data_IF_165185643192
#
_entry.id   IF_165185643192
#
_cell.length_a   1.000
_cell.length_b   1.000
_cell.length_c   1.000
_cell.angle_alpha   90.00
_cell.angle_beta   90.00
_cell.angle_gamma   90.00
#
_symmetry.space_group_name_H-M   'P 1'
#
loop_
_entity.id
_entity.type
_entity.pdbx_description
1 polymer ?
#
# COMPACT_ATOMS: atom_id res chain seq x y z
N UNK A 1 -11.62 -1.59 11.31
CA UNK A 1 -13.21 -0.79 10.75
C UNK A 1 -13.46 -0.67 9.37
N UNK A 2 -12.61 -0.21 8.42
CA UNK A 2 -12.67 -0.34 7.09
C UNK A 2 -13.48 -1.68 6.25
N UNK A 3 -12.32 -2.85 6.59
CA UNK A 3 -13.54 -3.93 5.79
C UNK A 3 -14.45 -4.64 7.01
N UNK A 4 -15.17 -4.55 7.93
CA UNK A 4 -16.42 -4.28 8.73
C UNK A 4 -17.49 -3.74 7.18
N UNK A 5 -17.25 -2.05 7.20
CA UNK A 5 -17.86 -1.52 6.55
C UNK A 5 -17.77 -1.79 4.69
N UNK A 6 -16.83 -2.52 4.40
CA UNK A 6 -16.63 -2.88 3.12
C UNK A 6 -16.05 -4.59 2.77
N UNK A 7 -17.16 -5.40 3.44
CA UNK A 7 -16.73 -6.95 3.38
C UNK A 7 -15.87 -7.10 1.67
N UNK A 8 -16.32 -6.84 0.79
CA UNK A 8 -15.54 -6.78 -0.92
C UNK A 8 -14.18 -6.36 -0.71
N UNK A 9 -13.98 -5.94 0.16
CA UNK A 9 -12.56 -5.67 0.11
C UNK A 9 -11.52 -6.86 0.62
N UNK A 10 -11.83 -7.53 1.40
CA UNK A 10 -11.61 -9.17 1.15
C UNK A 10 -11.95 -10.01 0.14
N UNK A 11 -11.24 -10.27 -0.72
CA UNK A 11 -11.16 -10.88 -2.03
C UNK A 11 -10.00 -11.65 -2.08
N UNK A 12 -10.84 -13.39 -2.08
CA UNK A 12 -9.94 -14.51 -2.23
C UNK A 12 -10.29 -14.78 -3.86
N UNK A 13 -8.87 -15.67 -3.86
CA UNK A 13 -8.26 -15.92 -5.79
C UNK A 13 -9.47 -17.31 -5.87
N UNK A 14 -10.00 -17.82 -4.91
CA UNK A 14 -10.93 -19.35 -5.13
C UNK A 14 -12.26 -18.40 -5.51
N UNK A 15 -12.44 -17.47 -5.56
CA UNK A 15 -14.04 -16.99 -5.49
C UNK A 15 -14.20 -17.15 -7.32
N UNK A 16 -15.41 -17.95 -7.54
CA UNK A 16 -16.30 -17.82 -8.94
C UNK A 16 -16.42 -16.36 -9.97
N UNK A 17 -16.29 -15.31 -9.17
CA UNK A 17 -16.67 -13.99 -9.06
C UNK A 17 -15.12 -12.71 -9.02
N UNK A 18 -14.27 -13.87 -8.72
CA UNK A 18 -12.99 -12.76 -8.61
C UNK A 18 -12.71 -11.54 -9.06
N UNK A 19 -12.55 -11.70 -10.33
CA UNK A 19 -12.21 -10.68 -11.36
C UNK A 19 -13.61 -9.61 -11.03
N UNK A 20 -14.70 -9.54 -11.03
CA UNK A 20 -16.33 -8.71 -10.89
C UNK A 20 -15.20 -7.80 -9.39
N UNK A 21 -15.40 -8.74 -8.55
CA UNK A 21 -14.75 -8.40 -7.26
C UNK A 21 -14.21 -7.45 -7.18
N UNK A 22 -12.61 -8.12 -7.82
CA UNK A 22 -12.01 -7.32 -7.87
C UNK A 22 -12.01 -5.70 -8.14
N UNK A 23 -12.62 -5.74 -9.61
CA UNK A 23 -13.07 -4.54 -10.15
C UNK A 23 -13.79 -3.48 -9.23
N UNK A 24 -14.94 -4.41 -8.33
CA UNK A 24 -15.48 -2.99 -7.99
C UNK A 24 -14.59 -3.18 -6.52
N UNK A 25 -13.59 -4.01 -6.04
CA UNK A 25 -13.15 -3.45 -4.74
C UNK A 25 -12.29 -2.21 -5.52
N UNK A 26 -11.63 -2.67 -7.09
CA UNK A 26 -10.58 -0.80 -6.85
C UNK A 26 -11.29 0.06 -7.10
N UNK A 27 -12.66 0.16 -7.78
CA UNK A 27 -13.35 1.26 -7.97
C UNK A 27 -13.95 1.75 -6.27
N UNK A 28 -13.99 1.50 -5.69
CA UNK A 28 -14.48 1.73 -4.22
C UNK A 28 -12.87 1.89 -3.66
N UNK A 29 -12.00 1.07 -3.79
CA UNK A 29 -10.76 1.51 -3.03
C UNK A 29 -10.48 3.25 -3.43
N UNK A 30 -10.83 3.73 -4.58
CA UNK A 30 -10.40 4.52 -5.30
C UNK A 30 -11.27 5.85 -4.83
N UNK A 31 -12.85 5.24 -5.00
CA UNK A 31 -13.53 6.39 -4.43
C UNK A 31 -13.37 7.23 -3.10
N UNK A 32 -13.13 6.03 -2.47
CA UNK A 32 -12.71 5.89 -0.94
C UNK A 32 -11.60 7.13 -0.33
N UNK A 33 -10.75 7.30 -1.70
CA UNK A 33 -9.70 7.38 -1.08
C UNK A 33 -8.72 6.65 0.21
N UNK A 34 -8.92 5.18 0.28
CA UNK A 34 -8.61 4.48 1.61
C UNK A 34 -7.19 4.17 1.79
N UNK A 35 -6.34 3.77 0.28
CA UNK A 35 -5.09 3.70 0.22
C UNK A 35 -4.36 5.29 0.40
N UNK A 36 -4.82 6.38 0.17
CA UNK A 36 -4.06 7.58 0.08
C UNK A 36 -3.96 8.05 1.78
N UNK A 37 -5.31 7.71 2.47
CA UNK A 37 -5.29 7.81 4.05
C UNK A 37 -4.50 6.67 4.38
N UNK A 38 -4.17 5.36 4.30
CA UNK A 38 -3.36 4.46 4.94
C UNK A 38 -2.14 4.81 5.03
N UNK A 39 -1.64 5.11 3.53
CA UNK A 39 -0.36 6.15 3.64
C UNK A 39 -0.20 6.84 4.31
N UNK A 40 -0.88 8.21 4.00
CA UNK A 40 -0.61 9.35 5.08
C UNK A 40 -0.81 8.79 6.88
N UNK A 41 -2.09 8.13 7.26
CA UNK A 41 -1.94 7.85 8.63
C UNK A 41 -0.38 7.12 8.46
N UNK A 42 0.08 5.87 8.09
CA UNK A 42 1.23 5.29 8.16
C UNK A 42 2.80 6.48 8.38
N UNK A 43 2.84 7.25 7.46
CA UNK A 43 3.53 8.38 7.49
C UNK A 43 3.58 8.87 8.85
N UNK A 44 2.72 9.25 9.29
CA UNK A 44 2.33 9.91 10.18
C UNK A 44 2.92 9.03 11.62
N UNK A 45 2.55 8.42 11.68
CA UNK A 45 3.32 6.96 12.64
C UNK A 45 4.77 7.11 12.08
N UNK A 46 5.25 7.34 11.28
CA UNK A 46 6.66 6.77 11.34
C UNK A 46 7.64 8.03 11.74
N UNK A 47 6.77 8.92 11.39
CA UNK A 47 7.61 10.76 11.89
C UNK A 47 7.34 10.49 13.04
N UNK A 48 6.58 10.19 14.09
CA UNK A 48 6.02 10.07 15.68
C UNK A 48 6.96 8.83 16.14
N UNK A 49 8.22 8.13 15.16
CA UNK A 49 8.68 7.33 15.53
C UNK A 49 7.95 6.28 16.49
N UNK A 50 6.47 5.94 15.96
CA UNK A 50 5.67 4.61 16.43
C UNK A 50 6.24 3.69 15.44
N UNK A 51 7.35 3.17 14.91
CA UNK A 51 7.56 2.50 13.95
C UNK A 51 6.73 1.15 13.44
N UNK A 52 6.58 0.24 14.76
CA UNK A 52 5.48 -0.64 14.83
C UNK A 52 4.42 -0.34 14.37
N UNK A 53 3.75 0.28 14.55
CA UNK A 53 2.44 1.01 14.23
C UNK A 53 2.49 1.64 12.80
N UNK A 54 3.74 2.29 12.19
CA UNK A 54 3.72 2.65 10.68
C UNK A 54 3.30 0.95 9.99
N UNK A 55 4.34 0.07 10.46
CA UNK A 55 3.94 -1.21 9.50
C UNK A 55 3.29 -2.02 9.45
N UNK A 56 2.59 -1.94 10.64
CA UNK A 56 1.31 -2.74 10.69
C UNK A 56 -0.05 -1.84 10.18
N UNK A 57 -0.02 -0.90 10.02
CA UNK A 57 -0.70 0.11 8.96
C UNK A 57 -0.50 -0.12 7.83
N UNK A 58 0.67 0.19 7.14
CA UNK A 58 1.06 -0.08 6.02
C UNK A 58 0.50 -1.37 4.87
N UNK A 59 1.08 -2.26 5.78
CA UNK A 59 0.28 -3.93 5.91
C UNK A 59 -1.24 -3.96 5.44
N UNK A 60 -1.84 -3.00 5.72
CA UNK A 60 -3.42 -2.91 5.41
C UNK A 60 -3.69 -2.07 3.96
N UNK A 61 -3.03 -1.82 3.48
CA UNK A 61 -3.15 -1.57 2.02
C UNK A 61 -3.59 -3.05 1.27
N UNK A 62 -4.62 -2.86 0.77
CA UNK A 62 -5.50 -4.08 0.20
C UNK A 62 -3.99 -4.54 -1.20
N UNK A 63 -3.64 -5.13 -1.42
CA UNK A 63 -3.26 -6.28 -2.94
C UNK A 63 -3.72 -6.58 -3.53
N UNK A 64 -5.31 -5.38 -3.63
CA UNK A 64 -6.39 -5.38 -4.59
C UNK A 64 -6.03 -4.68 -5.69
N UNK A 65 -5.36 -3.67 -5.98
CA UNK A 65 -5.21 -2.35 -6.88
C UNK A 65 -4.75 -3.47 -8.14
N UNK A 66 -6.38 -3.24 -9.23
CA UNK A 66 -5.62 -3.60 -10.48
C UNK A 66 -4.50 -3.48 -11.38
N UNK A 67 -4.11 -2.35 -10.55
CA UNK A 67 -2.88 -1.73 -12.16
C UNK A 67 -1.44 -1.31 -10.76
N UNK A 68 -1.36 -2.70 -9.81
CA UNK A 68 -0.01 -2.92 -8.82
C UNK A 68 -0.40 -1.90 -7.60
N UNK A 69 0.72 -1.99 -6.97
CA UNK A 69 1.15 -0.77 -5.79
C UNK A 69 1.38 0.02 -6.28
N UNK A 70 0.77 1.30 -5.84
CA UNK A 70 0.79 2.52 -6.04
C UNK A 70 2.08 3.20 -5.28
N UNK A 71 2.82 3.77 -6.27
CA UNK A 71 4.73 4.41 -5.69
C UNK A 71 4.43 4.88 -4.47
N UNK A 72 3.48 5.75 -3.85
CA UNK A 72 3.49 6.54 -2.25
C UNK A 72 3.77 5.23 -2.03
N UNK A 73 2.72 4.13 -1.08
CA UNK A 73 2.77 2.79 -0.48
C UNK A 73 4.11 1.84 -1.08
N UNK A 74 4.70 1.76 -2.42
CA UNK A 74 5.46 0.78 -2.72
C UNK A 74 7.17 1.24 -1.52
N UNK A 75 7.03 3.27 -1.70
CA UNK A 75 8.03 3.80 -1.11
C UNK A 75 7.99 3.90 0.50
N UNK A 76 6.72 3.62 0.82
CA UNK A 76 6.89 3.97 2.21
C UNK A 76 7.09 2.42 2.70
N UNK A 77 6.53 1.11 1.97
CA UNK A 77 7.40 -0.02 2.22
C UNK A 77 8.95 -0.09 2.11
N UNK A 78 9.37 0.30 0.98
CA UNK A 78 10.70 0.60 1.03
C UNK A 78 11.36 0.90 2.28
N UNK A 79 11.01 2.27 2.83
CA UNK A 79 11.69 2.87 3.97
C UNK A 79 11.62 2.05 5.02
N UNK A 80 10.19 1.58 5.56
CA UNK A 80 9.62 0.85 6.88
C UNK A 80 10.22 -0.40 7.03
N UNK A 81 10.71 -1.20 6.01
CA UNK A 81 10.59 -2.41 6.00
C UNK A 81 12.77 -2.49 5.63
N UNK A 82 12.94 -1.57 5.52
CA UNK A 82 14.68 -1.67 5.50
C UNK A 82 15.33 -2.01 6.48
N UNK A 83 15.14 -2.22 7.75
CA UNK A 83 15.62 -3.24 9.02
C UNK A 83 15.54 -4.42 8.96
N UNK A 84 14.57 -4.90 8.33
CA UNK A 84 14.01 -5.95 8.24
C UNK A 84 14.98 -6.86 7.17
N UNK A 85 14.66 -5.98 5.98
CA UNK A 85 15.00 -6.90 4.82
C UNK A 85 15.56 -5.72 3.86
N UNK A 86 16.94 -5.41 4.36
CA UNK A 86 17.56 -4.16 3.41
C UNK A 86 17.99 -4.04 1.73
N UNK A 87 17.76 -5.42 1.38
CA UNK A 87 17.97 -5.86 0.26
C UNK A 87 16.90 -5.92 -0.87
N UNK A 88 15.75 -6.53 0.00
CA UNK A 88 14.30 -5.97 -0.65
C UNK A 88 13.58 -4.36 -0.72
N UNK A 89 13.79 -4.16 0.19
CA UNK A 89 13.75 -2.77 0.37
C UNK A 89 14.65 -1.80 -0.52
N UNK A 90 16.08 -1.67 -1.06
CA UNK A 90 16.52 -1.33 -2.12
C UNK A 90 16.32 -2.07 -3.54
N UNK A 91 15.76 -2.90 -3.52
CA UNK A 91 15.47 -3.27 -5.13
C UNK A 91 14.20 -2.76 -5.24
N UNK A 92 13.20 -2.36 -4.08
CA UNK A 92 11.72 -2.08 -4.39
C UNK A 92 12.17 0.39 -4.17
N UNK A 93 13.12 1.02 -3.64
CA UNK A 93 13.64 1.59 -4.08
C UNK A 93 13.70 1.56 -5.89
N UNK A 94 14.95 0.72 -6.29
CA UNK A 94 15.49 0.74 -7.78
C UNK A 94 14.40 0.69 -8.86
N UNK A 95 13.23 0.05 -8.67
CA UNK A 95 11.88 -0.25 -9.19
C UNK A 95 11.44 1.35 -9.17
N UNK A 96 11.05 1.73 -8.50
CA UNK A 96 10.67 3.10 -8.52
C UNK A 96 11.23 4.43 -9.41
N UNK A 97 12.66 4.15 -9.35
CA UNK A 97 13.44 5.10 -9.59
C UNK A 97 13.36 4.86 -11.21
N UNK A 98 13.11 4.08 -11.89
CA UNK A 98 13.11 3.11 -13.25
C UNK A 98 11.68 3.71 -13.83
N UNK A 99 10.64 3.49 -12.73
CA UNK A 99 9.26 4.05 -13.51
C UNK A 99 9.03 5.22 -13.65
N UNK A 100 9.62 6.26 -13.59
CA UNK A 100 9.36 7.51 -13.87
C UNK A 100 8.38 7.96 -13.13
N UNK A 101 7.67 7.69 -12.70
CA UNK A 101 6.70 7.89 -11.63
C UNK A 101 6.96 7.36 -9.60
N UNK A 102 7.83 8.41 -9.26
CA UNK A 102 8.08 8.48 -7.86
C UNK A 102 7.50 9.60 -6.94
N UNK A 103 7.72 9.02 -5.56
CA UNK A 103 7.21 10.23 -4.80
C UNK A 103 8.64 11.44 -4.87
N UNK A 104 8.72 12.21 -4.21
CA UNK A 104 9.53 13.51 -4.51
C UNK A 104 11.13 13.10 -3.01
N UNK A 105 10.15 12.47 -2.18
CA UNK A 105 11.03 11.96 -0.71
C UNK A 105 11.65 10.46 -1.49
N UNK A 106 11.50 10.09 -2.59
CA UNK A 106 12.54 9.33 -3.07
C UNK A 106 13.64 9.13 -3.16
N UNK A 107 14.37 10.84 -2.83
CA UNK A 107 15.69 11.43 -3.44
C UNK A 107 15.60 11.95 -2.35
N UNK A 108 15.28 12.17 -0.81
CA UNK A 108 15.44 12.87 0.36
C UNK A 108 16.19 11.87 0.81
#
# INVERSE_FOLDING_TARGET
QAYKKYPQLRVSEDDQVFEENKQLAAQMLRETAIVEAINLKSAILFEKEEYVAAKMTIKRVPAISTSGIDPVTFHNQAIFFVTENSAESIKKMNHLLNECLFPPETFQ
#
